data_IF_034544184802
#
_entry.id   IF_034544184802
#
_cell.length_a   1.000
_cell.length_b   1.000
_cell.length_c   1.000
_cell.angle_alpha   90.00
_cell.angle_beta   90.00
_cell.angle_gamma   90.00
#
_symmetry.space_group_name_H-M   'P 1'
#
loop_
_entity.id
_entity.type
_entity.pdbx_description
1 polymer ?
#
# COMPACT_ATOMS: atom_id res chain seq x y z
N UNK A 1 -46.96 15.91 -55.03
CA UNK A 1 -47.08 16.00 -52.96
C UNK A 1 -46.46 14.58 -52.73
N UNK A 2 -47.29 13.62 -53.01
CA UNK A 2 -47.34 11.83 -52.39
C UNK A 2 -45.98 11.04 -52.67
N UNK A 3 -45.29 11.42 -53.66
CA UNK A 3 -43.76 11.15 -53.66
C UNK A 3 -42.59 11.71 -53.54
N UNK A 4 -42.74 12.80 -52.86
CA UNK A 4 -41.69 13.23 -52.03
C UNK A 4 -41.86 12.99 -50.73
N UNK A 5 -43.28 12.53 -49.86
CA UNK A 5 -43.41 12.29 -48.71
C UNK A 5 -42.93 10.88 -48.34
N UNK A 6 -42.76 9.98 -49.04
CA UNK A 6 -42.58 8.73 -49.09
C UNK A 6 -40.67 8.54 -49.38
N UNK A 7 -40.17 9.38 -49.81
CA UNK A 7 -38.82 9.59 -50.11
C UNK A 7 -38.17 9.88 -48.73
N UNK A 8 -38.88 11.17 -48.44
CA UNK A 8 -38.21 11.34 -46.68
C UNK A 8 -38.51 10.40 -46.05
N UNK A 9 -39.57 9.59 -45.68
CA UNK A 9 -39.92 8.37 -44.65
C UNK A 9 -38.73 7.27 -45.19
N UNK A 10 -37.92 7.04 -46.21
CA UNK A 10 -37.47 5.97 -46.78
C UNK A 10 -35.83 6.74 -46.35
N UNK A 11 -35.46 8.28 -46.11
CA UNK A 11 -34.34 8.36 -46.11
C UNK A 11 -34.56 8.35 -44.47
N UNK A 12 -35.06 8.61 -43.34
CA UNK A 12 -35.54 8.79 -42.08
C UNK A 12 -35.55 7.39 -41.22
N UNK A 13 -35.91 6.88 -41.96
CA UNK A 13 -35.88 4.63 -41.67
C UNK A 13 -34.57 4.28 -42.19
N UNK A 14 -33.98 4.56 -43.14
CA UNK A 14 -32.35 4.40 -43.24
C UNK A 14 -31.13 5.34 -42.53
N UNK A 15 -31.62 6.13 -42.18
CA UNK A 15 -30.93 6.85 -40.86
C UNK A 15 -31.09 6.13 -39.97
N UNK A 16 -31.87 6.05 -39.38
CA UNK A 16 -32.87 4.99 -37.71
C UNK A 16 -32.05 3.82 -37.70
N UNK A 17 -31.58 3.34 -38.97
CA UNK A 17 -31.23 1.95 -39.37
C UNK A 17 -29.54 2.13 -39.38
N UNK A 18 -28.83 3.31 -39.55
CA UNK A 18 -27.61 3.58 -38.98
C UNK A 18 -27.26 3.58 -37.57
N UNK A 19 -27.94 4.27 -37.44
CA UNK A 19 -27.92 3.85 -35.66
C UNK A 19 -28.08 3.03 -35.03
N UNK A 20 -28.96 1.85 -35.71
CA UNK A 20 -29.38 0.72 -34.80
C UNK A 20 -27.90 -0.28 -35.02
N UNK A 21 -27.28 -0.02 -35.93
CA UNK A 21 -25.61 -0.36 -35.92
C UNK A 21 -24.60 0.13 -34.49
N UNK A 22 -25.08 0.38 -33.77
CA UNK A 22 -24.57 0.23 -32.35
C UNK A 22 -24.02 -1.17 -32.41
N UNK A 23 -22.72 -1.08 -32.87
CA UNK A 23 -21.56 -2.79 -32.14
C UNK A 23 -21.80 -3.10 -30.92
N UNK A 24 -22.65 -3.94 -30.41
CA UNK A 24 -22.47 -4.47 -29.00
C UNK A 24 -20.71 -4.53 -28.67
N UNK A 25 -20.03 -3.62 -28.75
CA UNK A 25 -18.91 -3.62 -27.97
C UNK A 25 -18.58 -4.73 -27.05
N UNK A 26 -18.48 -6.09 -27.42
CA UNK A 26 -18.37 -7.38 -26.63
C UNK A 26 -17.09 -6.49 -25.93
N UNK A 27 -17.99 -6.33 -24.44
CA UNK A 27 -17.31 -5.95 -23.01
C UNK A 27 -16.22 -7.27 -23.28
N UNK A 28 -14.92 -7.01 -23.35
CA UNK A 28 -13.91 -8.32 -23.54
C UNK A 28 -13.97 -8.63 -22.09
N UNK A 29 -14.44 -9.44 -21.72
CA UNK A 29 -14.41 -10.05 -20.22
C UNK A 29 -12.80 -9.56 -19.75
N UNK A 30 -12.58 -8.86 -18.48
CA UNK A 30 -11.21 -9.05 -18.33
C UNK A 30 -10.75 -10.22 -17.81
N UNK A 31 -9.71 -11.29 -18.32
CA UNK A 31 -9.24 -12.11 -17.80
C UNK A 31 -8.35 -11.80 -16.45
N UNK A 32 -9.29 -12.09 -15.37
CA UNK A 32 -8.56 -11.64 -14.13
C UNK A 32 -7.28 -12.58 -13.78
N UNK A 33 -6.36 -11.72 -13.46
CA UNK A 33 -5.00 -12.81 -12.71
C UNK A 33 -5.39 -13.75 -11.70
N UNK A 34 -4.55 -14.75 -11.47
CA UNK A 34 -4.89 -15.51 -10.23
C UNK A 34 -5.17 -15.35 -8.97
N UNK A 35 -4.57 -14.18 -8.50
CA UNK A 35 -4.87 -13.45 -7.19
C UNK A 35 -5.86 -12.70 -6.99
N UNK A 36 -6.43 -11.55 -8.39
CA UNK A 36 -7.51 -11.01 -8.67
C UNK A 36 -8.76 -12.20 -8.77
N UNK A 37 -8.63 -13.35 -9.13
CA UNK A 37 -9.53 -14.83 -9.02
C UNK A 37 -9.78 -14.91 -7.09
N UNK A 38 -8.83 -14.97 -6.38
CA UNK A 38 -8.79 -15.84 -5.32
C UNK A 38 -9.61 -14.76 -4.53
N UNK A 39 -9.13 -13.29 -4.46
CA UNK A 39 -10.12 -11.97 -3.85
C UNK A 39 -10.84 -11.79 -4.39
N UNK A 40 -11.74 -11.72 -5.53
CA UNK A 40 -13.03 -11.98 -5.82
C UNK A 40 -13.80 -13.33 -4.96
N UNK A 41 -13.36 -14.67 -5.02
CA UNK A 41 -13.84 -15.57 -4.32
C UNK A 41 -14.03 -15.38 -2.61
N UNK A 42 -12.64 -14.73 -2.18
CA UNK A 42 -12.61 -14.09 -0.38
C UNK A 42 -13.49 -13.38 -0.74
N UNK A 43 -13.93 -11.97 -1.21
CA UNK A 43 -14.66 -10.89 -0.95
C UNK A 43 -15.92 -11.41 -0.38
N UNK A 44 -16.72 -12.25 -0.71
CA UNK A 44 -18.16 -12.56 -0.10
C UNK A 44 -18.06 -14.06 1.25
N UNK A 45 -16.71 -14.21 1.41
CA UNK A 45 -16.56 -15.12 2.66
C UNK A 45 -16.78 -14.24 4.16
N UNK A 46 -16.95 -15.00 4.94
CA UNK A 46 -17.11 -14.68 6.45
C UNK A 46 -15.70 -14.82 6.62
N UNK A 47 -15.40 -14.26 7.91
CA UNK A 47 -13.49 -14.83 8.33
C UNK A 47 -13.87 -16.64 8.78
N UNK A 48 -14.80 -17.19 9.26
CA UNK A 48 -15.10 -18.23 9.47
C UNK A 48 -15.04 -19.11 8.08
N UNK A 49 -15.40 -18.95 7.03
CA UNK A 49 -14.91 -19.30 6.23
C UNK A 49 -13.35 -19.14 5.45
N UNK A 50 -13.13 -17.75 5.50
CA UNK A 50 -11.91 -17.16 5.39
C UNK A 50 -11.28 -18.65 6.24
N UNK A 51 -10.95 -18.45 7.85
CA UNK A 51 -10.49 -19.58 8.53
C UNK A 51 -10.37 -21.00 8.05
N UNK A 52 -11.50 -21.63 7.65
CA UNK A 52 -11.47 -22.88 6.71
C UNK A 52 -10.68 -23.17 5.78
N UNK A 53 -10.85 -22.28 4.52
CA UNK A 53 -9.81 -22.28 3.36
C UNK A 53 -8.47 -21.96 3.82
N UNK A 54 -8.19 -20.97 4.63
CA UNK A 54 -6.79 -20.89 5.23
C UNK A 54 -5.99 -22.77 5.46
N UNK A 55 -6.96 -23.40 6.67
CA UNK A 55 -6.42 -24.69 7.01
C UNK A 55 -6.72 -25.39 5.83
N UNK A 56 -7.74 -25.54 4.98
CA UNK A 56 -6.75 -26.42 3.81
C UNK A 56 -6.43 -26.43 2.69
N UNK A 57 -5.84 -25.17 2.73
CA UNK A 57 -4.56 -24.35 1.68
C UNK A 57 -3.57 -25.11 2.49
N UNK A 58 -3.24 -24.65 3.73
CA UNK A 58 -1.79 -24.44 4.37
C UNK A 58 -1.57 -25.31 5.29
N UNK A 59 -2.13 -26.44 5.41
CA UNK A 59 -2.07 -27.11 6.22
C UNK A 59 -1.00 -28.58 6.29
N UNK A 60 -0.06 -28.68 7.00
CA UNK A 60 1.29 -29.08 7.00
C UNK A 60 2.19 -28.82 6.15
N UNK A 61 1.90 -27.53 5.55
CA UNK A 61 2.90 -26.79 5.05
C UNK A 61 3.89 -25.72 5.99
N UNK A 62 5.23 -25.21 4.68
CA UNK A 62 5.67 -23.95 5.12
C UNK A 62 4.93 -22.61 4.73
N UNK A 63 5.05 -21.99 5.85
CA UNK A 63 4.32 -20.09 5.62
C UNK A 63 5.82 -19.61 5.41
N UNK A 64 6.23 -19.15 4.58
CA UNK A 64 7.06 -18.18 3.96
C UNK A 64 6.60 -16.75 4.24
N UNK A 65 7.45 -15.88 5.25
CA UNK A 65 6.79 -14.47 5.03
C UNK A 65 8.42 -13.52 5.46
N UNK A 66 7.99 -12.23 4.28
CA UNK A 66 8.97 -11.53 4.32
C UNK A 66 8.59 -10.27 4.67
N UNK A 67 9.53 -9.17 5.14
CA UNK A 67 8.80 -7.60 5.72
C UNK A 67 10.31 -7.30 6.72
N UNK A 68 10.21 -5.87 6.96
CA UNK A 68 10.93 -5.46 7.64
C UNK A 68 11.20 -5.22 9.02
N UNK A 69 9.50 -5.47 9.13
CA UNK A 69 9.16 -5.89 11.11
C UNK A 69 9.26 -7.08 11.83
N UNK A 70 9.55 -7.34 12.78
CA UNK A 70 9.43 -8.27 13.67
C UNK A 70 8.40 -8.99 13.98
N UNK A 71 7.19 -8.04 13.78
CA UNK A 71 5.44 -8.33 14.02
C UNK A 71 5.13 -9.71 12.93
N UNK A 72 5.89 -9.20 12.43
CA UNK A 72 6.08 -11.18 11.01
C UNK A 72 5.71 -12.20 12.14
N UNK A 73 7.10 -12.17 12.97
CA UNK A 73 7.49 -13.58 13.93
C UNK A 73 6.44 -14.02 14.40
N UNK A 74 5.80 -12.62 15.37
CA UNK A 74 4.75 -12.68 16.57
C UNK A 74 3.39 -13.09 16.10
N UNK A 75 2.74 -12.09 14.97
CA UNK A 75 1.48 -12.75 14.23
C UNK A 75 1.25 -14.07 13.75
N UNK A 76 2.47 -14.49 12.84
CA UNK A 76 2.12 -15.96 12.63
C UNK A 76 1.89 -17.14 13.71
N UNK A 77 2.49 -17.12 14.80
CA UNK A 77 2.04 -18.27 16.07
C UNK A 77 1.23 -17.59 16.19
N UNK A 78 0.64 -16.29 16.61
CA UNK A 78 -1.06 -16.04 16.54
C UNK A 78 -1.54 -16.71 15.59
N UNK A 79 -1.78 -16.46 14.20
CA UNK A 79 -2.56 -17.33 13.70
C UNK A 79 -2.50 -18.32 13.43
N UNK A 80 -1.60 -19.43 13.63
CA UNK A 80 -1.47 -20.51 14.04
C UNK A 80 -2.72 -21.06 15.03
N UNK A 81 -2.32 -20.55 16.29
CA UNK A 81 -3.45 -20.83 17.00
C UNK A 81 -4.58 -20.23 17.01
N UNK A 82 -4.78 -19.19 16.42
CA UNK A 82 -6.55 -19.32 16.22
C UNK A 82 -6.49 -20.35 15.24
N UNK A 83 -6.21 -20.82 14.39
CA UNK A 83 -6.50 -21.30 13.44
C UNK A 83 -6.76 -23.26 13.97
N UNK A 84 -6.04 -23.35 15.21
CA UNK A 84 -5.91 -24.38 16.09
C UNK A 84 -7.36 -24.61 17.14
N UNK A 85 -7.78 -23.20 17.09
CA UNK A 85 -9.32 -23.28 17.97
C UNK A 85 -10.26 -23.96 16.79
N UNK A 86 -9.81 -23.71 15.68
CA UNK A 86 -11.11 -24.26 14.92
C UNK A 86 -11.27 -25.70 14.20
N UNK A 87 -9.53 -26.13 14.02
CA UNK A 87 -9.40 -27.39 13.40
C UNK A 87 -7.66 -27.75 14.62
N UNK A 88 -8.09 -28.79 15.78
CA UNK A 88 -6.62 -28.83 16.62
C UNK A 88 -5.55 -29.44 16.37
N UNK A 89 -6.17 -30.11 14.72
CA UNK A 89 -5.03 -30.94 14.21
C UNK A 89 -3.75 -30.10 13.07
N UNK A 90 -4.23 -29.05 13.30
CA UNK A 90 -3.65 -28.34 12.27
C UNK A 90 -2.33 -27.59 12.54
N UNK A 91 -1.71 -27.77 11.69
CA UNK A 91 0.05 -27.36 11.96
C UNK A 91 0.07 -26.69 10.55
N UNK A 92 1.18 -25.73 11.16
CA UNK A 92 2.23 -24.75 9.65
C UNK A 92 3.61 -24.64 10.52
N UNK A 93 4.25 -24.26 9.43
CA UNK A 93 6.00 -24.37 10.12
C UNK A 93 5.82 -22.85 9.41
N UNK A 94 5.91 -21.78 10.26
CA UNK A 94 6.43 -20.49 10.26
C UNK A 94 7.98 -20.02 9.87
N UNK A 95 8.40 -19.54 8.38
CA UNK A 95 9.41 -19.15 8.34
C UNK A 95 9.33 -17.17 8.20
N UNK A 96 9.97 -16.45 8.60
CA UNK A 96 9.84 -14.92 8.73
C UNK A 96 11.21 -14.65 8.45
N UNK A 97 11.60 -14.02 6.99
CA UNK A 97 12.88 -13.64 6.92
C UNK A 97 12.40 -11.65 6.54
N UNK A 98 13.54 -11.00 7.78
CA UNK A 98 13.69 -9.81 7.69
C UNK A 98 14.81 -9.04 6.85
N UNK A 99 14.63 -8.86 5.90
CA UNK A 99 16.13 -7.95 5.28
C UNK A 99 16.03 -6.62 5.60
N UNK A 100 16.76 -5.93 4.86
CA UNK A 100 16.72 -4.44 4.82
C UNK A 100 15.30 -4.00 3.83
N UNK A 101 15.17 -2.70 4.02
CA UNK A 101 13.27 -2.10 3.53
C UNK A 101 14.14 -2.54 1.96
N UNK A 102 14.88 -1.64 1.12
CA UNK A 102 15.38 -1.98 -0.46
C UNK A 102 15.46 -3.21 -0.85
N UNK A 103 15.86 -4.27 -0.41
CA UNK A 103 16.30 -5.65 -0.60
C UNK A 103 14.49 -6.51 -0.67
N UNK A 104 13.67 -5.96 -0.21
CA UNK A 104 12.44 -6.64 0.81
C UNK A 104 11.70 -6.36 -0.91
N UNK A 105 11.75 -5.04 -1.55
CA UNK A 105 11.09 -4.72 -2.94
C UNK A 105 11.50 -5.49 -3.94
N UNK A 106 13.07 -6.07 -3.92
CA UNK A 106 13.87 -6.65 -5.19
C UNK A 106 13.27 -8.02 -4.80
N UNK A 107 13.11 -8.58 -3.85
CA UNK A 107 12.52 -10.35 -3.79
C UNK A 107 11.51 -9.98 -4.24
N UNK A 108 10.65 -9.52 -3.60
CA UNK A 108 9.06 -9.37 -4.07
C UNK A 108 9.10 -9.19 -5.37
N UNK A 109 9.73 -8.31 -6.33
CA UNK A 109 9.27 -8.47 -7.66
C UNK A 109 9.98 -9.68 -8.50
N UNK A 110 10.91 -10.06 -7.38
CA UNK A 110 11.30 -11.24 -8.28
C UNK A 110 10.85 -12.19 -8.38
N UNK A 111 9.95 -12.03 -7.11
CA UNK A 111 8.73 -13.31 -6.34
C UNK A 111 7.92 -13.07 -7.07
N UNK A 112 6.79 -12.49 -8.01
CA UNK A 112 5.79 -12.36 -8.14
C UNK A 112 5.90 -12.50 -9.83
N UNK A 113 6.90 -12.76 -10.31
CA UNK A 113 7.21 -13.44 -11.51
C UNK A 113 7.29 -14.53 -11.73
N UNK A 114 7.52 -15.37 -10.33
CA UNK A 114 7.31 -16.75 -10.99
C UNK A 114 5.71 -17.61 -10.77
N UNK A 115 5.63 -18.91 -11.36
CA UNK A 115 4.59 -18.95 -11.53
C UNK A 115 3.78 -19.05 -10.61
N UNK A 116 4.66 -19.78 -9.28
CA UNK A 116 4.26 -19.83 -7.98
C UNK A 116 5.11 -19.08 -6.88
N UNK A 117 4.44 -18.12 -6.37
CA UNK A 117 5.04 -17.79 -5.47
C UNK A 117 5.62 -17.94 -4.41
N UNK A 118 7.32 -17.69 -3.69
CA UNK A 118 7.29 -17.88 -2.56
C UNK A 118 6.53 -17.37 -1.17
N UNK A 119 6.69 -16.23 -1.29
CA UNK A 119 6.03 -15.32 -0.14
C UNK A 119 4.60 -15.01 -0.10
N UNK A 120 4.15 -15.85 1.37
CA UNK A 120 2.48 -15.89 1.26
C UNK A 120 2.25 -14.65 2.21
N UNK A 121 3.30 -13.94 2.86
CA UNK A 121 2.57 -12.89 3.33
C UNK A 121 4.26 -11.76 3.52
N UNK A 122 3.51 -10.33 3.50
CA UNK A 122 4.38 -9.41 3.60
C UNK A 122 4.14 -8.36 4.31
N UNK A 123 5.33 -7.97 5.40
CA UNK A 123 5.32 -6.39 5.96
C UNK A 123 5.87 -5.35 5.43
N UNK A 124 5.73 -4.62 4.45
CA UNK A 124 6.60 -3.40 4.17
C UNK A 124 6.53 -2.42 4.28
N UNK A 125 7.27 -1.54 4.03
CA UNK A 125 6.99 0.16 4.78
C UNK A 125 7.39 0.48 3.05
N UNK A 126 6.98 2.14 3.92
CA UNK A 126 7.51 3.10 2.35
C UNK A 126 6.63 3.17 1.31
N UNK A 127 5.47 4.52 1.52
CA UNK A 127 4.53 3.64 0.36
C UNK A 127 4.70 4.63 -0.71
N UNK A 128 6.01 5.38 -1.05
CA UNK A 128 6.60 5.48 -2.53
C UNK A 128 6.40 4.60 -4.05
N UNK A 129 7.57 3.30 -2.45
CA UNK A 129 8.12 2.20 -3.32
C UNK A 129 7.09 1.22 -3.37
N UNK A 130 5.59 0.90 -2.41
CA UNK A 130 4.43 0.46 -2.72
C UNK A 130 4.03 0.71 -3.77
N UNK A 131 3.45 1.93 -3.52
CA UNK A 131 2.65 2.68 -4.67
C UNK A 131 3.25 2.10 -6.10
N UNK A 132 4.58 2.59 -5.92
CA UNK A 132 5.33 2.50 -7.79
C UNK A 132 5.75 1.01 -8.27
N UNK A 133 6.32 0.39 -6.70
CA UNK A 133 6.85 -1.03 -7.71
C UNK A 133 5.79 -2.10 -7.29
N UNK A 134 4.71 -2.09 -6.75
CA UNK A 134 3.61 -2.89 -6.62
C UNK A 134 2.46 -2.47 -7.08
N UNK A 135 1.96 -1.57 -6.42
CA UNK A 135 0.36 -1.58 -6.87
C UNK A 135 0.46 -1.45 -8.05
N UNK A 136 1.41 -0.39 -9.00
CA UNK A 136 1.11 0.03 -10.51
C UNK A 136 1.56 -0.64 -10.87
N UNK A 137 2.15 -2.09 -10.96
CA UNK A 137 2.84 -2.79 -11.54
C UNK A 137 1.69 -3.86 -10.94
N UNK A 138 0.88 -4.26 -10.73
CA UNK A 138 -0.27 -5.09 -10.30
C UNK A 138 0.89 -6.48 -9.40
N UNK A 139 1.57 -6.45 -8.37
CA UNK A 139 2.21 -7.39 -7.50
C UNK A 139 1.57 -7.64 -6.44
N UNK A 140 0.60 -6.37 -6.01
CA UNK A 140 -0.03 -6.01 -4.82
C UNK A 140 -1.08 -5.35 -5.18
N UNK A 141 -2.68 -6.26 -4.72
CA UNK A 141 -3.84 -6.03 -4.74
C UNK A 141 -4.29 -6.08 -3.02
N UNK A 142 -5.59 -5.41 -2.91
CA UNK A 142 -6.26 -5.36 -1.80
C UNK A 142 -7.09 -6.20 -1.55
N UNK A 143 -6.69 -7.05 -0.62
CA UNK A 143 -8.03 -7.55 0.17
C UNK A 143 -8.06 -7.81 1.48
N UNK A 144 -9.39 -7.14 1.79
CA UNK A 144 -10.15 -6.45 3.27
C UNK A 144 -11.23 -7.70 3.68
N UNK A 145 -11.20 -8.20 4.37
CA UNK A 145 -12.43 -9.28 4.95
C UNK A 145 -13.65 -8.78 5.25
N UNK A 146 -14.39 -9.14 4.65
CA UNK A 146 -15.94 -8.15 4.55
C UNK A 146 -16.29 -8.06 6.19
N UNK A 147 -16.20 -8.85 6.98
CA UNK A 147 -16.40 -8.32 8.58
C UNK A 147 -15.37 -7.69 9.11
N UNK A 148 -14.72 -7.51 8.90
CA UNK A 148 -14.08 -6.53 9.39
C UNK A 148 -13.79 -5.11 8.41
N UNK A 149 -14.22 -4.82 7.34
CA UNK A 149 -14.60 -3.57 6.98
C UNK A 149 -15.72 -3.11 7.09
N UNK A 150 -16.64 -4.24 7.43
CA UNK A 150 -17.75 -3.41 8.24
C UNK A 150 -17.84 -2.79 9.81
N UNK A 151 -16.88 -3.71 10.57
CA UNK A 151 -16.43 -3.71 11.97
C UNK A 151 -16.01 -2.35 12.24
N UNK A 152 -14.97 -1.88 10.87
CA UNK A 152 -14.08 -0.83 10.51
C UNK A 152 -14.48 0.57 10.42
N UNK A 153 -15.68 -0.17 9.38
CA UNK A 153 -16.83 1.32 8.68
C UNK A 153 -16.00 1.93 7.46
N UNK A 154 -15.51 0.67 6.92
CA UNK A 154 -14.50 0.90 5.51
C UNK A 154 -14.78 0.08 4.39
N UNK A 155 -13.95 0.52 3.28
CA UNK A 155 -14.11 0.03 1.95
C UNK A 155 -12.35 -0.78 1.32
N UNK A 156 -12.74 -1.63 0.72
CA UNK A 156 -11.32 -2.08 -0.10
C UNK A 156 -10.66 -0.74 -0.65
N UNK A 157 -11.52 0.43 -1.33
CA UNK A 157 -11.10 1.47 -2.30
C UNK A 157 -10.46 2.29 -1.13
N UNK A 158 -10.30 2.21 -0.50
CA UNK A 158 -9.61 3.44 0.43
C UNK A 158 -8.24 2.91 0.86
N UNK A 159 -8.21 1.70 0.76
CA UNK A 159 -6.51 1.25 0.86
C UNK A 159 -5.87 0.99 -0.29
N UNK A 160 -6.18 1.36 -1.54
CA UNK A 160 -5.53 1.20 -2.84
C UNK A 160 -4.36 0.22 -3.17
N UNK A 161 -4.88 -0.94 -2.74
CA UNK A 161 -4.47 -1.94 -3.17
C UNK A 161 -3.19 -2.42 -2.17
N UNK A 162 -2.94 -2.01 -0.65
CA UNK A 162 -2.34 -2.35 0.41
C UNK A 162 -3.30 -2.20 1.61
N UNK A 163 -3.42 -3.42 2.83
CA UNK A 163 -3.93 -2.72 4.08
C UNK A 163 -2.87 -2.29 4.58
N UNK A 164 -3.18 -1.25 5.54
CA UNK A 164 -2.24 -0.40 6.21
C UNK A 164 -2.66 -0.92 7.76
N UNK A 165 -1.73 -1.45 8.20
CA UNK A 165 -1.65 -2.19 9.80
C UNK A 165 -1.18 -1.09 10.86
N UNK A 166 -0.09 0.25 10.16
CA UNK A 166 -0.13 1.06 11.35
C UNK A 166 0.65 2.59 10.32
N UNK A 167 0.24 3.64 11.13
CA UNK A 167 0.65 4.68 10.27
C UNK A 167 2.26 4.81 11.12
N UNK A 168 3.38 5.41 10.57
CA UNK A 168 4.69 5.90 11.26
C UNK A 168 5.05 6.97 10.68
N UNK A 169 5.23 8.22 11.85
CA UNK A 169 5.51 9.50 11.15
C UNK A 169 7.19 9.23 11.77
N UNK A 170 7.53 9.88 11.34
CA UNK A 170 9.08 10.70 11.71
C UNK A 170 9.17 12.05 12.03
N UNK A 171 9.09 12.18 13.44
CA UNK A 171 9.18 13.31 14.26
C UNK A 171 10.72 14.03 15.10
N UNK A 172 10.90 15.15 15.04
CA UNK A 172 12.24 15.69 15.36
C UNK A 172 11.87 15.28 17.22
N UNK A 173 12.86 14.88 17.63
CA UNK A 173 12.73 15.06 19.19
C UNK A 173 13.76 15.34 20.10
N UNK A 174 14.06 16.12 20.83
CA UNK A 174 14.83 16.61 22.07
C UNK A 174 14.86 15.69 23.39
N UNK A 175 15.86 16.27 24.15
CA UNK A 175 15.77 15.60 25.53
C UNK A 175 15.41 17.28 26.09
N UNK A 176 14.22 16.92 26.37
CA UNK A 176 13.15 17.77 27.45
C UNK A 176 14.25 18.23 28.58
N UNK A 177 15.24 17.49 28.93
CA UNK A 177 16.10 17.59 30.49
C UNK A 177 16.77 18.17 30.49
N UNK A 178 17.53 18.25 29.18
CA UNK A 178 19.06 19.13 28.32
C UNK A 178 18.69 20.53 28.82
N UNK A 179 19.58 21.68 28.53
CA UNK A 179 20.01 22.57 28.46
C UNK A 179 19.51 23.40 27.30
N UNK A 180 19.15 22.87 26.60
CA UNK A 180 18.36 23.25 25.21
C UNK A 180 17.32 23.20 25.17
N UNK A 181 16.53 23.73 24.50
CA UNK A 181 15.17 23.98 23.84
C UNK A 181 15.17 24.07 22.75
N UNK A 182 14.35 23.20 21.78
CA UNK A 182 14.57 23.35 20.34
C UNK A 182 13.20 23.59 19.77
N UNK A 183 12.32 24.97 19.36
CA UNK A 183 11.20 25.61 19.34
C UNK A 183 10.97 25.46 18.14
N UNK A 184 12.09 25.15 17.17
CA UNK A 184 11.98 25.09 15.28
C UNK A 184 12.64 24.09 14.46
N UNK A 185 12.12 24.04 13.22
CA UNK A 185 12.82 23.40 12.87
C UNK A 185 14.28 23.36 12.34
N UNK A 186 14.57 25.01 12.51
CA UNK A 186 15.90 25.37 12.01
C UNK A 186 16.78 24.99 13.58
N UNK A 187 16.41 24.88 14.51
CA UNK A 187 17.26 24.29 15.97
C UNK A 187 17.80 23.18 15.98
N UNK A 188 17.11 22.16 15.04
CA UNK A 188 17.75 20.60 15.04
C UNK A 188 18.70 20.59 13.58
N UNK A 189 18.88 22.27 13.02
CA UNK A 189 20.09 21.60 11.88
C UNK A 189 20.68 23.11 11.74
N UNK A 190 21.05 23.22 13.30
CA UNK A 190 21.73 24.89 13.25
C UNK A 190 23.42 23.66 13.47
N UNK A 191 24.37 24.87 12.56
CA UNK A 191 25.60 24.40 12.96
C UNK A 191 26.34 23.98 14.24
N UNK A 192 26.46 23.01 14.39
CA UNK A 192 27.35 22.03 16.03
C UNK A 192 26.32 21.23 16.06
N UNK A 193 24.74 21.29 15.91
CA UNK A 193 23.90 19.93 16.60
C UNK A 193 24.40 18.86 15.96
N UNK A 194 24.52 17.96 16.51
CA UNK A 194 24.14 16.59 16.01
C UNK A 194 22.87 15.99 16.00
N UNK A 195 21.85 16.53 15.59
CA UNK A 195 20.44 15.65 15.08
C UNK A 195 20.50 14.75 14.40
N UNK A 196 19.71 14.52 14.10
CA UNK A 196 18.99 13.49 13.27
C UNK A 196 20.27 12.64 13.07
N UNK A 197 20.39 11.19 13.36
CA UNK A 197 21.15 9.76 12.38
C UNK A 197 20.07 9.67 11.55
N UNK A 198 20.30 9.62 10.54
CA UNK A 198 19.90 8.73 9.65
C UNK A 198 20.62 8.34 8.38
N UNK A 199 20.41 6.88 8.02
CA UNK A 199 21.07 6.24 6.94
C UNK A 199 20.44 6.40 5.58
N UNK A 200 21.01 7.71 5.08
CA UNK A 200 19.93 8.06 3.90
C UNK A 200 20.08 7.23 2.65
N UNK A 201 21.45 6.05 2.43
CA UNK A 201 21.67 5.06 1.27
C UNK A 201 20.97 4.02 1.56
N UNK A 202 20.97 3.05 2.64
CA UNK A 202 20.33 2.20 3.14
C UNK A 202 18.30 2.16 3.49
N UNK A 203 18.60 3.74 3.97
CA UNK A 203 16.37 4.27 4.51
C UNK A 203 16.24 4.93 3.25
N UNK A 204 15.50 4.76 2.43
CA UNK A 204 14.94 5.20 1.56
C UNK A 204 13.71 6.48 2.50
N UNK A 205 13.53 6.14 3.63
CA UNK A 205 12.54 7.31 4.69
C UNK A 205 13.51 8.63 4.52
N UNK A 206 14.75 8.52 4.60
CA UNK A 206 15.79 9.74 4.52
C UNK A 206 15.77 10.27 3.32
N UNK A 207 15.65 9.53 2.21
CA UNK A 207 15.51 10.67 0.92
C UNK A 207 14.20 10.94 0.67
N UNK A 208 13.23 10.17 0.86
CA UNK A 208 11.23 10.83 1.13
C UNK A 208 11.32 12.07 1.75
N UNK A 209 12.39 12.03 3.09
CA UNK A 209 12.03 13.81 3.78
C UNK A 209 12.18 14.44 3.05
N UNK A 210 13.73 14.67 2.82
CA UNK A 210 14.17 15.55 1.87
C UNK A 210 13.53 15.80 0.81
N UNK A 211 12.77 14.89 -0.12
CA UNK A 211 11.94 15.54 -1.44
C UNK A 211 10.75 15.90 -0.84
N UNK A 212 10.20 15.45 0.14
CA UNK A 212 9.18 16.08 0.80
C UNK A 212 9.40 17.61 0.84
N UNK A 213 10.52 18.47 1.58
CA UNK A 213 10.97 19.34 1.85
C UNK A 213 10.46 20.41 0.71
N UNK A 214 11.27 19.59 -0.32
CA UNK A 214 11.46 20.84 -2.00
C UNK A 214 9.72 20.67 -2.21
N UNK A 215 8.84 20.37 -2.38
CA UNK A 215 7.48 20.37 -2.03
C UNK A 215 7.41 21.66 -1.91
N UNK A 216 6.18 22.69 -3.11
CA UNK A 216 5.95 23.83 -2.08
C UNK A 216 5.33 23.98 -0.87
N UNK A 217 4.51 23.22 -0.81
CA UNK A 217 3.52 23.58 0.79
C UNK A 217 4.10 23.28 1.66
N UNK A 218 5.63 22.24 1.76
CA UNK A 218 6.60 21.90 2.65
C UNK A 218 7.99 23.10 3.20
N UNK A 219 8.04 23.57 1.13
CA UNK A 219 9.09 24.21 1.16
C UNK A 219 8.77 25.76 2.04
N UNK A 220 7.17 25.94 2.46
CA UNK A 220 6.90 27.47 2.52
C UNK A 220 6.43 27.26 4.04
N UNK A 221 6.67 26.13 4.54
CA UNK A 221 6.60 25.88 6.00
C UNK A 221 8.00 25.97 6.85
N UNK A 222 8.99 25.30 5.91
CA UNK A 222 10.03 25.48 6.77
C UNK A 222 10.76 27.09 6.35
N UNK A 223 10.66 27.46 5.15
CA UNK A 223 10.74 29.05 4.95
C UNK A 223 9.94 29.91 6.18
N UNK A 224 9.10 29.74 5.99
CA UNK A 224 8.09 30.39 7.33
C UNK A 224 8.65 29.84 8.86
N UNK A 225 9.32 28.96 9.10
CA UNK A 225 9.65 29.06 10.03
C UNK A 225 11.06 29.69 10.43
N UNK A 226 12.16 29.81 9.09
CA UNK A 226 13.43 30.57 9.37
C UNK A 226 12.92 31.81 9.45
N UNK A 227 11.83 32.23 8.93
CA UNK A 227 11.43 33.75 8.90
C UNK A 227 11.42 34.45 10.04
N UNK A 228 10.61 33.20 10.85
CA UNK A 228 10.51 33.43 11.93
C UNK A 228 11.67 33.26 13.37
N UNK A 229 12.71 33.07 12.66
CA UNK A 229 13.90 33.67 14.09
C UNK A 229 14.12 35.01 14.01
N UNK A 230 14.84 34.97 14.70
CA UNK A 230 15.67 36.24 14.99
C UNK A 230 16.56 36.70 14.61
N UNK A 231 17.35 37.67 14.42
CA UNK A 231 18.42 38.44 13.65
C UNK A 231 19.66 37.18 13.71
N UNK A 232 19.98 36.95 15.39
CA UNK A 232 21.05 36.50 15.75
C UNK A 232 21.38 34.99 15.65
N UNK A 233 20.00 34.33 15.81
CA UNK A 233 19.63 32.59 14.80
C UNK A 233 19.85 32.80 13.48
N UNK A 234 19.46 33.65 12.80
CA UNK A 234 19.54 34.04 11.21
C UNK A 234 21.11 33.91 10.75
N UNK A 235 22.05 34.63 11.58
CA UNK A 235 23.04 34.87 11.47
C UNK A 235 24.16 33.58 11.82
N UNK A 236 23.85 32.23 12.57
CA UNK A 236 24.63 31.25 12.38
C UNK A 236 24.32 30.45 11.20
N UNK A 237 23.44 30.99 10.12
CA UNK A 237 23.36 30.26 8.68
C UNK A 237 24.15 30.75 7.37
N UNK A 238 24.64 32.19 7.81
CA UNK A 238 25.14 32.52 6.79
C UNK A 238 26.36 32.25 7.09
#
# INVERSE_FOLDING_TARGET
MKKFTAMVMVALIATLMVFAQGGSEEVKEVELSRVQAIIKEAEGMTLSELAQKAIEESNGKTFYGLGNSSRGKTALPNFIAYLQTIDPSYTLTPEWSQPKNNSIFTMLAADGVKAEGTYAMTLIQDGNQIESKMVQTGLLDTFIPKEWAEANKTTADEYKGYLPLQTLNKVFMYNCTGSKSYDNFWDFVAPGEHGLFMDVDSEVVGKNFLYMLTAPQYASEVKAAYDALSAEEKAVFD
#
